data_IF_697510204357
#
_entry.id   IF_697510204357
#
_cell.length_a   1.000
_cell.length_b   1.000
_cell.length_c   1.000
_cell.angle_alpha   90.00
_cell.angle_beta   90.00
_cell.angle_gamma   90.00
#
_symmetry.space_group_name_H-M   'P 1'
#
loop_
_entity.id
_entity.type
_entity.pdbx_description
1 polymer ?
#
# COMPACT_ATOMS: atom_id res chain seq x y z
N UNK A 1 4.36 39.91 -1.97
CA UNK A 1 4.53 39.22 -0.98
C UNK A 1 5.01 37.96 -0.59
N UNK A 2 6.16 36.80 -0.34
CA UNK A 2 6.16 35.86 -0.52
C UNK A 2 5.99 35.47 0.91
N UNK A 3 4.48 34.77 1.26
CA UNK A 3 4.58 33.98 2.76
C UNK A 3 5.42 33.16 2.99
N UNK A 4 6.50 33.21 4.24
CA UNK A 4 6.81 31.82 4.40
C UNK A 4 6.03 30.77 4.69
N UNK A 5 6.50 29.81 4.24
CA UNK A 5 5.44 28.18 4.39
C UNK A 5 5.50 27.75 5.92
N UNK A 6 4.22 28.07 6.55
CA UNK A 6 4.14 27.89 7.96
C UNK A 6 5.03 26.22 7.86
N UNK A 7 5.77 26.43 9.55
CA UNK A 7 6.49 25.16 9.72
C UNK A 7 5.50 23.55 9.80
N UNK A 8 4.27 24.41 10.54
CA UNK A 8 2.89 23.38 10.71
C UNK A 8 2.38 22.50 9.11
N UNK A 9 2.97 23.38 8.16
CA UNK A 9 2.31 22.66 6.98
C UNK A 9 2.99 21.31 6.40
N UNK A 10 4.01 20.76 7.25
CA UNK A 10 4.44 19.43 7.24
C UNK A 10 3.68 18.35 7.93
N UNK A 11 2.30 18.71 9.10
CA UNK A 11 2.01 18.41 9.66
C UNK A 11 0.39 17.98 8.87
N UNK A 12 0.09 18.73 8.19
CA UNK A 12 -0.93 18.50 7.58
C UNK A 12 -0.92 17.18 6.47
N UNK A 13 -1.89 16.47 7.45
CA UNK A 13 -2.05 15.03 6.80
C UNK A 13 -2.27 15.12 5.38
N UNK A 14 -1.37 14.13 4.77
CA UNK A 14 -1.66 14.12 2.72
C UNK A 14 -2.67 13.31 2.83
N UNK A 15 -3.25 14.17 1.56
CA UNK A 15 -4.67 13.57 1.05
C UNK A 15 -4.00 11.71 0.77
N UNK A 16 -5.27 11.00 1.40
CA UNK A 16 -5.16 9.56 0.76
C UNK A 16 -4.19 8.97 -0.32
N UNK A 17 -3.56 8.25 -0.63
CA UNK A 17 -2.99 7.99 -2.26
C UNK A 17 -4.49 7.75 -2.96
N UNK A 18 -4.79 8.53 -4.34
CA UNK A 18 -5.63 7.63 -5.23
C UNK A 18 -4.99 6.44 -6.16
N UNK A 19 -6.71 5.64 -6.51
CA UNK A 19 -6.07 4.39 -6.31
C UNK A 19 -5.16 3.72 -7.96
N UNK A 20 -5.16 5.24 -8.78
CA UNK A 20 -4.68 5.10 -10.48
C UNK A 20 -2.59 5.30 -9.23
N UNK A 21 -2.40 6.09 -8.65
CA UNK A 21 -1.56 6.52 -7.50
C UNK A 21 -0.79 5.09 -6.61
N UNK A 22 -1.62 4.24 -6.07
CA UNK A 22 -1.15 2.91 -5.37
C UNK A 22 -0.86 1.91 -6.22
N UNK A 23 -1.63 1.97 -7.73
CA UNK A 23 -1.46 1.03 -9.21
C UNK A 23 -0.09 1.10 -9.07
N UNK A 24 0.86 2.42 -9.51
CA UNK A 24 1.86 2.73 -10.22
C UNK A 24 2.79 2.49 -9.09
N UNK A 25 2.62 2.52 -7.75
CA UNK A 25 3.65 2.41 -7.15
C UNK A 25 3.80 0.70 -6.60
N UNK A 26 2.61 -0.05 -6.97
CA UNK A 26 2.03 -1.52 -6.84
C UNK A 26 3.36 -1.65 -7.58
N UNK A 27 3.59 -1.40 -9.54
CA UNK A 27 4.06 -1.30 -10.62
C UNK A 27 5.69 -0.97 -10.47
N UNK A 28 5.72 -0.39 -9.63
CA UNK A 28 7.00 0.06 -9.58
C UNK A 28 7.61 -1.08 -8.21
N UNK A 29 7.02 -1.32 -7.39
CA UNK A 29 7.22 -2.43 -6.36
C UNK A 29 7.67 -3.52 -7.15
N UNK A 30 7.05 -4.01 -7.91
CA UNK A 30 7.67 -5.30 -8.54
C UNK A 30 8.68 -5.29 -10.25
N UNK A 31 8.75 -3.54 -10.54
CA UNK A 31 9.48 -3.68 -11.56
C UNK A 31 11.00 -3.64 -10.68
N UNK A 32 10.84 -2.50 -10.25
CA UNK A 32 11.96 -2.71 -8.92
C UNK A 32 13.02 -3.59 -7.91
N UNK A 33 12.16 -3.72 -7.17
CA UNK A 33 12.23 -4.97 -6.03
C UNK A 33 11.75 -6.02 -5.87
N UNK A 34 11.17 -6.49 -7.35
CA UNK A 34 10.63 -7.46 -7.29
C UNK A 34 9.39 -8.21 -6.13
N UNK A 35 8.79 -6.61 -5.91
CA UNK A 35 7.58 -7.35 -4.68
C UNK A 35 6.15 -7.08 -5.44
N UNK A 36 5.90 -7.96 -4.67
CA UNK A 36 4.15 -7.80 -4.91
C UNK A 36 3.60 -7.29 -3.88
N UNK A 37 3.00 -6.40 -4.01
CA UNK A 37 1.57 -5.40 -3.52
C UNK A 37 0.46 -5.61 -3.94
N UNK A 38 -0.31 -7.06 -2.97
CA UNK A 38 -1.63 -6.88 -3.48
C UNK A 38 -2.29 -6.97 -2.11
N UNK A 39 -3.74 -6.54 -2.64
CA UNK A 39 -5.18 -6.24 -1.47
C UNK A 39 -5.42 -7.58 -1.47
N UNK A 40 -5.75 -8.55 -0.37
CA UNK A 40 -6.44 -9.58 -0.07
C UNK A 40 -7.72 -9.96 -1.38
N UNK A 41 -8.85 -8.60 -1.14
CA UNK A 41 -10.05 -8.55 -2.35
C UNK A 41 -10.18 -8.08 -3.44
N UNK A 42 -8.41 -8.22 -3.76
CA UNK A 42 -8.73 -7.77 -5.00
C UNK A 42 -8.17 -9.05 -6.19
N UNK A 43 -8.14 -10.65 -5.05
CA UNK A 43 -7.83 -11.98 -5.60
C UNK A 43 -9.03 -12.50 -5.49
N UNK A 44 -10.09 -12.40 -6.97
CA UNK A 44 -11.02 -13.31 -7.16
C UNK A 44 -10.75 -14.79 -7.11
N UNK A 45 -9.69 -15.77 -6.72
CA UNK A 45 -9.61 -16.75 -6.56
C UNK A 45 -9.62 -16.71 -4.96
N UNK A 46 -10.26 -17.50 -4.48
CA UNK A 46 -10.63 -17.70 -3.05
C UNK A 46 -9.48 -18.43 -2.17
N UNK A 47 -8.98 -19.99 -3.06
CA UNK A 47 -7.66 -20.47 -2.73
C UNK A 47 -6.67 -19.47 -2.81
N UNK A 48 -6.20 -18.80 -4.17
CA UNK A 48 -5.20 -17.97 -4.37
C UNK A 48 -5.33 -16.93 -2.85
N UNK A 49 -6.15 -16.29 -2.51
CA UNK A 49 -6.27 -15.16 -1.76
C UNK A 49 -5.84 -15.51 -0.15
N UNK A 50 -6.35 -16.96 0.38
CA UNK A 50 -6.32 -17.67 1.57
C UNK A 50 -4.89 -18.25 1.30
N UNK A 51 -4.11 -18.86 0.74
CA UNK A 51 -3.00 -18.71 0.33
C UNK A 51 -1.87 -17.68 0.70
N UNK A 52 -2.06 -16.27 0.06
CA UNK A 52 -1.48 -15.34 -0.21
C UNK A 52 -1.74 -14.62 1.60
N UNK A 53 -2.87 -14.72 2.21
CA UNK A 53 -3.40 -14.17 3.30
C UNK A 53 -2.16 -15.14 4.90
N UNK A 54 -2.26 -16.18 4.28
CA UNK A 54 -1.68 -17.66 5.28
C UNK A 54 0.23 -17.06 5.00
N UNK A 55 0.48 -17.03 4.18
CA UNK A 55 1.53 -16.67 3.66
C UNK A 55 2.61 -15.59 4.44
N UNK A 56 1.41 -14.47 4.43
CA UNK A 56 1.57 -13.00 4.95
C UNK A 56 1.79 -12.96 6.40
N UNK A 57 0.46 -13.75 7.03
CA UNK A 57 0.70 -14.43 8.74
C UNK A 57 1.72 -15.01 8.99
N UNK A 58 2.20 -15.96 8.33
CA UNK A 58 3.52 -16.60 8.76
C UNK A 58 4.50 -15.94 8.66
N UNK A 59 4.57 -14.79 7.80
CA UNK A 59 5.97 -13.94 7.79
C UNK A 59 5.76 -12.98 8.62
N UNK A 60 4.43 -12.06 8.67
CA UNK A 60 4.54 -10.81 9.64
C UNK A 60 3.93 -11.21 10.87
N UNK A 61 3.29 -12.01 11.34
CA UNK A 61 2.18 -12.43 12.61
C UNK A 61 0.63 -11.99 11.57
N UNK A 62 -0.53 -12.42 12.31
CA UNK A 62 -1.59 -12.18 12.30
C UNK A 62 -2.27 -10.77 12.09
N UNK A 63 -2.93 -10.52 11.06
CA UNK A 63 -3.68 -8.78 10.81
C UNK A 63 -4.41 -8.24 11.46
N UNK A 64 -4.04 -7.16 11.74
CA UNK A 64 -5.15 -6.46 12.92
C UNK A 64 -6.33 -5.96 12.45
N UNK A 65 -7.70 -6.21 12.12
CA UNK A 65 -8.53 -6.18 11.45
C UNK A 65 -9.19 -5.02 12.21
#
# INVERSE_FOLDING_TARGET
MNQPASQLARYVAKPAATTGQVKALGARAWHDEGIICLRPEELTDDFLRQAVINAAEKLYGRRQD
#
